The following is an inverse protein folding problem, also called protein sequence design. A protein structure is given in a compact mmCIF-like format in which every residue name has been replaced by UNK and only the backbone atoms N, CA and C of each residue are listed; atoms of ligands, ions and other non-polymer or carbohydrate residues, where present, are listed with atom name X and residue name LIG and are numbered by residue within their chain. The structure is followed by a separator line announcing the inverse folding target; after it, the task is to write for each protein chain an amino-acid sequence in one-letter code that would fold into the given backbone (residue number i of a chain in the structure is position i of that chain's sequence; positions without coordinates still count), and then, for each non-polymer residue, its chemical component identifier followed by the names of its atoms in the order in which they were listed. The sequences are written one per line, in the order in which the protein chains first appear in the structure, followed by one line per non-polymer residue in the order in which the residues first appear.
data_IF_397756483899
#
_entry.id   IF_397756483899
#
_cell.length_a   1.000
_cell.length_b   1.000
_cell.length_c   1.000
_cell.angle_alpha   90.00
_cell.angle_beta   90.00
_cell.angle_gamma   90.00
#
_symmetry.space_group_name_H-M   'P 1'
#
loop_
_entity.id
_entity.type
_entity.pdbx_description
1 polymer ?
#
# COMPACT_ATOMS: atom_id res chain seq x y z
N UNK A 1 7.39 1.79 21.07
CA UNK A 1 5.96 2.66 21.15
C UNK A 1 4.62 1.26 21.04
N UNK A 2 3.88 1.18 21.75
CA UNK A 2 3.03 0.25 21.70
C UNK A 2 1.46 0.73 21.04
N UNK A 3 1.74 1.60 20.87
CA UNK A 3 0.23 2.80 21.33
C UNK A 3 -0.81 2.49 19.74
N UNK A 4 0.03 1.95 18.55
CA UNK A 4 -0.63 1.57 17.56
C UNK A 4 -1.75 0.46 17.95
N UNK A 5 -0.80 -0.61 18.36
CA UNK A 5 -1.60 -1.61 18.46
C UNK A 5 -2.84 -1.68 19.58
N UNK A 6 -2.48 -1.27 20.27
CA UNK A 6 -3.23 -1.15 21.26
C UNK A 6 -4.70 -0.21 21.04
N UNK A 7 -4.53 0.54 20.06
CA UNK A 7 -5.39 2.09 19.25
C UNK A 7 -6.49 1.03 18.59
N UNK A 8 -6.09 -0.11 18.03
CA UNK A 8 -6.57 -1.37 17.09
C UNK A 8 -6.91 -2.68 17.57
N UNK A 9 -6.82 -3.06 19.03
CA UNK A 9 -7.57 -4.01 19.70
C UNK A 9 -8.67 -3.48 20.12
N UNK A 10 -8.25 -1.91 20.72
CA UNK A 10 -9.80 -1.34 21.07
C UNK A 10 -10.57 -1.26 19.40
N UNK A 11 -10.38 -0.60 18.95
CA UNK A 11 -11.37 -0.86 17.63
C UNK A 11 -11.86 -2.32 17.18
N UNK A 12 -11.12 -2.98 17.34
CA UNK A 12 -11.88 -4.54 17.18
C UNK A 12 -12.93 -4.71 18.15
N UNK A 13 -12.47 -4.49 19.74
CA UNK A 13 -13.37 -4.29 20.66
C UNK A 13 -14.84 -3.89 20.48
N UNK A 14 -14.55 -2.60 19.62
CA UNK A 14 -15.89 -1.60 19.63
C UNK A 14 -16.70 -2.68 18.08
N UNK A 15 -16.12 -3.39 17.17
CA UNK A 15 -16.72 -4.36 16.02
C UNK A 15 -16.27 -2.98 15.01
N UNK A 16 -15.11 -2.15 14.99
CA UNK A 16 -14.12 -1.23 13.90
C UNK A 16 -14.08 -2.23 13.41
N UNK A 17 -13.68 -3.08 12.41
CA UNK A 17 -13.26 -4.06 12.19
C UNK A 17 -12.23 -2.89 10.72
N UNK A 18 -12.93 -2.52 9.47
CA UNK A 18 -12.23 -1.84 8.69
C UNK A 18 -11.27 -0.83 9.42
N UNK A 19 -11.40 0.19 10.56
CA UNK A 19 -10.55 0.80 11.11
C UNK A 19 -9.36 0.21 11.92
N UNK A 20 -9.54 -1.15 12.62
CA UNK A 20 -8.50 -1.81 13.19
C UNK A 20 -7.37 -2.05 12.21
N UNK A 21 -8.48 -2.95 11.09
CA UNK A 21 -7.11 -3.52 9.86
C UNK A 21 -6.31 -2.01 9.57
N UNK A 22 -6.87 -1.10 9.12
CA UNK A 22 -5.68 0.40 8.82
C UNK A 22 -4.87 0.20 9.62
N UNK A 23 -5.24 0.18 10.56
CA UNK A 23 -4.07 0.40 11.69
C UNK A 23 -3.35 -0.69 11.76
N UNK A 24 -3.80 -1.43 11.58
CA UNK A 24 -2.92 -3.00 11.68
C UNK A 24 -1.41 -3.53 10.07
N UNK A 25 -2.49 -2.85 9.40
CA UNK A 25 -1.70 -2.63 8.20
C UNK A 25 -0.41 -1.50 8.27
N UNK A 26 -1.02 -0.63 8.61
CA UNK A 26 -0.09 0.67 8.75
C UNK A 26 1.49 -0.12 9.55
N UNK A 27 1.08 -0.19 10.73
CA UNK A 27 2.12 -1.22 11.66
C UNK A 27 2.59 -2.33 11.08
N UNK A 28 2.12 -3.03 10.03
CA UNK A 28 2.74 -4.10 9.13
C UNK A 28 3.60 -3.56 8.27
N UNK A 29 3.06 -2.46 7.59
CA UNK A 29 3.74 -1.60 6.50
C UNK A 29 5.06 -1.15 6.75
N UNK A 30 5.09 -0.43 8.39
CA UNK A 30 6.50 -0.02 8.69
C UNK A 30 7.36 -1.27 9.72
N UNK A 31 6.59 -2.13 10.51
CA UNK A 31 7.27 -3.18 10.89
C UNK A 31 6.79 -4.58 10.50
N UNK A 32 7.06 -5.37 9.03
CA UNK A 32 6.83 -6.39 8.58
C UNK A 32 7.55 -7.59 8.89
N UNK A 33 7.78 -7.49 10.40
CA UNK A 33 8.46 -8.45 11.72
C UNK A 33 7.36 -8.18 12.79
N UNK A 34 6.50 -7.34 12.51
CA UNK A 34 5.21 -7.34 13.89
C UNK A 34 4.55 -8.24 13.99
N UNK A 35 4.92 -9.58 14.71
CA UNK A 35 3.94 -10.91 14.49
C UNK A 35 2.80 -10.26 15.55
N UNK A 36 2.70 -9.12 16.42
CA UNK A 36 1.00 -8.98 16.80
C UNK A 36 0.43 -8.46 15.87
N UNK A 37 0.78 -7.35 14.85
CA UNK A 37 0.38 -6.32 14.05
C UNK A 37 -0.35 -7.61 12.74
N UNK A 38 0.23 -8.86 12.45
CA UNK A 38 0.16 -9.71 11.64
C UNK A 38 -1.11 -10.36 12.04
N UNK A 39 -1.01 -11.12 13.60
CA UNK A 39 -1.51 -11.30 13.88
C UNK A 39 -3.31 -10.71 14.09
N UNK A 40 -3.15 -9.78 14.68
CA UNK A 40 -3.93 -8.68 14.26
C UNK A 40 -5.33 -8.44 13.00
N UNK A 41 -4.52 -8.46 11.72
CA UNK A 41 -4.82 -8.80 10.95
C UNK A 41 -5.74 -10.02 10.46
N UNK A 42 -4.90 -11.10 11.38
CA UNK A 42 -5.79 -13.13 11.12
C UNK A 42 -6.86 -12.79 12.12
N UNK A 43 -6.93 -12.07 13.24
CA UNK A 43 -8.09 -11.82 14.24
C UNK A 43 -9.51 -10.97 13.06
N UNK A 44 -8.96 -9.79 12.54
CA UNK A 44 -9.75 -9.05 11.81
C UNK A 44 -10.65 -10.11 10.52
N UNK A 45 -9.52 -10.69 10.24
CA UNK A 45 -10.05 -11.76 9.09
C UNK A 45 -11.09 -12.86 9.97
N UNK A 46 -11.10 -13.01 10.65
CA UNK A 46 -12.00 -14.33 11.73
C UNK A 46 -13.24 -13.91 11.70
N UNK A 47 -13.51 -12.28 12.18
CA UNK A 47 -14.09 -11.22 12.46
C UNK A 47 -15.08 -11.01 11.43
N UNK A 48 -14.72 -10.93 10.03
CA UNK A 48 -15.02 -11.30 9.01
C UNK A 48 -15.83 -12.45 8.19
N UNK A 49 -15.03 -13.53 8.78
CA UNK A 49 -15.79 -14.98 8.11
C UNK A 49 -14.72 -15.54 7.19
N UNK A 50 -13.91 -14.42 7.33
CA UNK A 50 -12.58 -15.07 5.95
C UNK A 50 -11.51 -15.82 6.58
N UNK A 51 -11.58 -17.05 6.33
CA UNK A 51 -11.31 -17.85 7.20
C UNK A 51 -9.79 -18.09 6.85
N UNK A 52 -10.14 -17.78 5.40
CA UNK A 52 -8.54 -18.35 4.34
C UNK A 52 -7.51 -17.40 4.63
N UNK A 53 -7.73 -16.34 4.57
CA UNK A 53 -7.23 -15.07 4.72
C UNK A 53 -6.64 -15.42 6.04
N UNK A 54 -7.65 -15.44 6.81
CA UNK A 54 -7.21 -15.55 8.87
C UNK A 54 -6.10 -16.48 8.70
N UNK A 55 -6.21 -17.57 8.28
CA UNK A 55 -5.09 -18.60 8.42
C UNK A 55 -3.88 -18.44 7.89
N UNK A 56 -3.77 -18.12 6.77
CA UNK A 56 -2.47 -16.82 6.02
C UNK A 56 -1.55 -16.70 7.18
N UNK A 57 -2.60 -15.40 7.68
CA UNK A 57 -1.67 -14.42 8.26
C UNK A 57 -1.63 -14.98 9.72
N UNK A 58 -2.07 -15.77 10.08
CA UNK A 58 -1.51 -16.59 11.79
C UNK A 58 -0.34 -17.60 11.11
N UNK A 59 -0.21 -18.07 10.12
CA UNK A 59 0.78 -18.59 9.75
C UNK A 59 2.21 -17.85 9.48
N UNK A 60 2.08 -16.90 8.73
CA UNK A 60 2.75 -15.60 8.76
C UNK A 60 3.25 -15.37 9.83
N UNK A 61 2.36 -14.95 11.00
CA UNK A 61 2.93 -14.23 12.57
C UNK A 61 3.70 -15.87 13.10
N UNK A 62 3.23 -17.39 13.03
CA UNK A 62 4.16 -17.92 13.35
C UNK A 62 5.83 -18.43 12.84
N UNK A 63 5.62 -18.14 11.49
CA UNK A 63 6.64 -17.58 11.08
C UNK A 63 8.05 -16.29 11.37
N UNK A 64 7.51 -15.14 11.79
CA UNK A 64 7.81 -14.28 12.19
C UNK A 64 8.36 -14.75 14.05
N UNK A 65 7.52 -15.48 14.68
CA UNK A 65 7.58 -15.71 15.76
C UNK A 65 6.79 -17.50 16.57
N UNK A 66 7.78 -17.86 15.97
CA UNK A 66 7.31 -19.27 16.15
C UNK A 66 6.57 -19.92 17.97
N UNK A 67 6.90 -18.93 18.77
CA UNK A 67 6.48 -18.81 20.17
C UNK A 67 4.93 -18.79 21.09
N UNK A 68 4.81 -18.34 19.62
CA UNK A 68 3.03 -16.86 19.76
C UNK A 68 1.91 -18.43 19.80
N UNK A 69 1.96 -18.22 21.08
CA UNK A 69 0.55 -19.08 21.19
C UNK A 69 -0.68 -18.81 20.83
N UNK A 70 -0.74 -17.26 20.47
CA UNK A 70 -2.23 -17.07 19.90
C UNK A 70 -2.61 -17.51 18.38
N UNK A 71 -1.03 -17.28 17.93
CA UNK A 71 -0.88 -17.41 16.30
C UNK A 71 -1.55 -18.85 16.19
N UNK A 72 -0.73 -19.79 16.81
CA UNK A 72 -0.67 -20.90 16.58
C UNK A 72 -2.52 -21.40 17.21
N UNK A 73 -2.64 -21.20 18.20
CA UNK A 73 -4.59 -21.56 18.60
C UNK A 73 -5.07 -20.83 17.18
N UNK A 74 -4.89 -19.76 16.23
CA UNK A 74 -5.53 -19.14 15.05
C UNK A 74 -5.56 -20.08 14.13
N UNK A 75 -4.46 -20.32 13.61
CA UNK A 75 -3.44 -21.10 12.95
C UNK A 75 -4.12 -22.07 12.76
N UNK A 76 -4.28 -23.28 14.03
CA UNK A 76 -4.68 -24.55 14.21
C UNK A 76 -6.74 -24.74 13.79
N UNK A 77 -7.33 -23.37 14.85
CA UNK A 77 -8.47 -22.83 15.02
C UNK A 77 -9.15 -22.92 13.39
N UNK A 78 -8.22 -22.14 12.46
CA UNK A 78 -8.72 -21.86 11.03
C UNK A 78 -8.18 -23.25 10.16
N UNK A 79 -7.39 -23.24 10.29
CA UNK A 79 -7.53 -25.12 9.28
C UNK A 79 -8.51 -25.59 9.82
N UNK A 80 -9.05 -25.91 11.22
CA UNK A 80 -9.86 -27.11 10.82
C UNK A 80 -11.49 -26.48 10.33
N UNK A 81 -11.48 -25.56 10.90
CA UNK A 81 -12.63 -24.48 10.00
C UNK A 81 -12.75 -24.45 8.52
N UNK A 82 -11.43 -24.79 7.60
CA UNK A 82 -11.79 -24.98 6.47
C UNK A 82 -11.64 -25.82 5.77
N UNK A 83 -10.95 -27.24 6.61
CA UNK A 83 -10.93 -29.33 6.55
C UNK A 83 -12.25 -29.10 7.03
N UNK A 84 -13.18 -28.85 7.61
CA UNK A 84 -14.66 -28.92 7.87
C UNK A 84 -15.43 -28.52 6.73
N UNK A 85 -15.36 -27.74 5.94
CA UNK A 85 -16.22 -26.82 4.97
C UNK A 85 -15.73 -27.40 3.96
N UNK A 86 -16.11 -28.59 2.94
CA UNK A 86 -15.88 -28.53 2.00
C UNK A 86 -16.53 -27.93 0.99
N UNK A 87 -16.02 -26.93 0.43
CA UNK A 87 -16.74 -26.04 -1.22
C UNK A 87 -17.68 -25.03 -0.62
N UNK A 88 -17.52 -24.07 0.03
CA UNK A 88 -18.24 -22.70 0.61
C UNK A 88 -17.51 -21.52 0.22
N UNK A 89 -17.49 -20.98 -1.06
CA UNK A 89 -17.53 -19.74 -1.22
C UNK A 89 -16.53 -18.73 -1.46
N UNK A 90 -15.73 -18.76 -2.49
CA UNK A 90 -15.00 -17.77 -3.19
C UNK A 90 -15.09 -16.66 -3.57
N UNK A 91 -16.43 -16.40 -3.37
CA UNK A 91 -17.54 -14.86 -3.70
C UNK A 91 -17.91 -14.00 -2.99
N UNK A 92 -17.37 -14.18 -1.91
CA UNK A 92 -17.92 -13.34 -0.73
C UNK A 92 -16.87 -12.65 0.22
N UNK A 93 -15.73 -12.07 -0.46
CA UNK A 93 -14.45 -11.55 0.15
C UNK A 93 -13.50 -11.04 -0.77
N UNK A 94 -13.96 -11.13 -2.39
CA UNK A 94 -12.99 -10.41 -2.97
C UNK A 94 -13.49 -8.65 -3.05
N UNK A 95 -13.16 -8.11 -2.13
CA UNK A 95 -12.19 -6.90 -1.95
C UNK A 95 -10.68 -7.17 -2.44
N UNK A 96 -10.22 -7.38 -3.51
CA UNK A 96 -8.77 -7.15 -3.78
C UNK A 96 -8.03 -5.85 -3.10
N UNK A 97 -6.85 -6.26 -1.61
CA UNK A 97 -6.36 -4.91 -1.32
C UNK A 97 -6.14 -3.42 -2.28
N UNK A 98 -6.48 -2.62 -2.81
CA UNK A 98 -6.02 -1.81 -4.05
C UNK A 98 -4.55 -1.64 -3.95
N UNK A 99 -3.90 -2.46 -4.62
CA UNK A 99 -3.12 -2.31 -5.28
C UNK A 99 -3.10 -1.38 -6.35
N UNK A 100 -2.41 -0.29 -6.53
CA UNK A 100 -2.09 1.05 -7.48
C UNK A 100 -3.29 2.00 -7.49
N UNK A 101 -3.14 3.54 -6.62
CA UNK A 101 -3.75 4.55 -6.99
C UNK A 101 -2.90 5.15 -6.11
N UNK A 102 -1.75 5.75 -6.36
CA UNK A 102 -1.44 7.14 -6.38
C UNK A 102 -0.28 7.12 -7.45
N UNK A 103 -0.75 7.53 -8.50
CA UNK A 103 -0.76 8.90 -9.48
C UNK A 103 -0.28 9.43 -8.34
N UNK A 104 1.23 10.05 -8.53
CA UNK A 104 1.93 10.94 -8.56
C UNK A 104 2.44 12.31 -9.73
N UNK A 105 0.92 12.08 -10.11
CA UNK A 105 0.61 13.85 -10.83
C UNK A 105 0.42 14.45 -9.98
N UNK A 106 1.15 15.20 -9.13
CA UNK A 106 0.55 16.63 -9.34
C UNK A 106 1.70 17.69 -9.91
N UNK A 107 0.90 17.91 -11.54
CA UNK A 107 1.24 19.16 -11.88
C UNK A 107 1.83 20.02 -11.24
N UNK A 108 3.28 20.95 -11.12
CA UNK A 108 3.19 22.39 -11.18
C UNK A 108 4.01 22.62 -12.65
N UNK A 109 3.18 22.93 -13.73
CA UNK A 109 3.16 24.19 -14.02
C UNK A 109 4.11 25.02 -14.00
N UNK A 110 5.56 25.11 -15.27
CA UNK A 110 6.12 26.41 -15.76
C UNK A 110 7.30 26.39 -16.79
N UNK A 111 6.60 26.65 -17.46
CA UNK A 111 8.04 27.10 -18.67
C UNK A 111 8.72 26.22 -19.63
N UNK A 112 7.90 26.10 -20.90
CA UNK A 112 8.58 27.18 -21.89
C UNK A 112 9.66 26.73 -22.27
N UNK A 113 10.05 26.06 -23.41
CA UNK A 113 11.17 25.95 -24.53
C UNK A 113 10.91 25.20 -25.70
N UNK A 114 9.63 25.86 -26.26
CA UNK A 114 9.92 24.71 -27.77
C UNK A 114 10.16 24.99 -28.59
N UNK A 115 11.51 24.86 -28.91
CA UNK A 115 12.80 25.22 -30.21
C UNK A 115 12.05 24.89 -31.60
N UNK A 116 11.17 25.67 -32.60
CA UNK A 116 11.04 25.37 -34.00
C UNK A 116 12.06 24.34 -34.32
N UNK A 117 12.26 23.48 -34.81
CA UNK A 117 13.12 23.19 -36.15
C UNK A 117 12.19 23.60 -37.39
N UNK A 118 12.93 24.41 -37.68
CA UNK A 118 13.11 25.06 -39.31
C UNK A 118 14.42 24.57 -40.34
N UNK A 119 14.08 24.34 -41.32
CA UNK A 119 14.69 23.89 -42.65
C UNK A 119 16.20 24.66 -42.70
N UNK A 120 17.32 24.08 -43.56
CA UNK A 120 18.20 24.49 -43.68
C UNK A 120 18.00 25.35 -45.48
N UNK A 121 18.90 26.53 -45.35
CA UNK A 121 19.03 26.74 -47.03
C UNK A 121 20.01 28.25 -46.82
N UNK A 122 21.39 27.88 -47.32
CA UNK A 122 21.92 28.45 -48.09
C UNK A 122 22.03 30.11 -48.03
N UNK A 123 22.94 30.88 -47.73
CA UNK A 123 23.49 31.67 -48.43
C UNK A 123 24.07 33.02 -48.03
N UNK A 124 25.39 33.20 -47.72
CA UNK A 124 26.03 34.81 -48.18
C UNK A 124 26.81 35.54 -46.70
N UNK A 125 27.21 34.75 -46.42
CA UNK A 125 28.71 36.49 -46.16
C UNK A 125 28.34 37.69 -46.52
N UNK A 126 28.44 38.69 -45.67
CA UNK A 126 29.28 39.72 -46.06
C UNK A 126 29.43 40.86 -44.38
N UNK A 127 30.96 40.49 -44.16
CA UNK A 127 31.21 42.22 -43.47
C UNK A 127 31.02 43.20 -43.99
N UNK A 128 30.15 44.27 -42.96
CA UNK A 128 29.87 45.61 -43.14
C UNK A 128 28.11 45.40 -42.79
N UNK A 129 27.74 46.29 -41.61
CA UNK A 129 28.02 47.63 -42.14
C UNK A 129 27.37 47.97 -40.75
N UNK A 130 28.18 49.38 -40.60
CA UNK A 130 27.57 50.24 -39.90
C UNK A 130 26.63 50.14 -38.37
N UNK A 131 27.60 50.75 -37.59
CA UNK A 131 27.87 51.63 -36.63
C UNK A 131 26.40 52.66 -36.59
N UNK A 132 26.48 53.01 -35.24
CA UNK A 132 25.91 54.56 -35.07
C UNK A 132 24.47 54.02 -34.43
N UNK A 133 24.25 54.40 -33.36
CA UNK A 133 23.39 55.63 -32.77
C UNK A 133 22.71 55.58 -31.53
N UNK A 134 23.33 56.62 -30.75
CA UNK A 134 22.85 57.59 -29.56
C UNK A 134 22.09 55.85 -28.05
N UNK A 135 23.08 56.77 -27.11
CA UNK A 135 22.96 58.18 -26.48
C UNK A 135 22.56 57.50 -24.79
N UNK A 136 22.58 57.74 -23.91
CA UNK A 136 23.54 58.80 -23.07
C UNK A 136 23.94 58.53 -21.48
#
# INVERSE_FOLDING_TARGET
MIEPLLHAERLLLMGMLDQAEAVYRRTVEHDPRNAIAVMGLARVAVERGEMEVAHVQAARALRIDPENAAAAAMEARTAELLRGRPGRDRRRGAQPAPDDERDSSSERDSSSERAPRSEPATGTDRRGLLRRILGR
#
